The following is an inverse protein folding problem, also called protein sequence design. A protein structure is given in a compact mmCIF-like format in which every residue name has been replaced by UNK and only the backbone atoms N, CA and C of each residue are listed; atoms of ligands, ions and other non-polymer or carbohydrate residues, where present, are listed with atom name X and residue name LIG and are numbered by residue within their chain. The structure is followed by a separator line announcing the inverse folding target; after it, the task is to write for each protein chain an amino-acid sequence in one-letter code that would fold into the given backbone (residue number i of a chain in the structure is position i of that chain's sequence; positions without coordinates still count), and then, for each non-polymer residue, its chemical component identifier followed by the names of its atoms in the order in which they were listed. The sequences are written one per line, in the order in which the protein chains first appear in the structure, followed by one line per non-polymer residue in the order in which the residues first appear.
data_IF_954491903465
#
_entry.id   IF_954491903465
#
_cell.length_a   1.000
_cell.length_b   1.000
_cell.length_c   1.000
_cell.angle_alpha   90.00
_cell.angle_beta   90.00
_cell.angle_gamma   90.00
#
_symmetry.space_group_name_H-M   'P 1'
#
loop_
_entity.id
_entity.type
_entity.pdbx_description
1 polymer ?
#
# COMPACT_ATOMS: atom_id res chain seq x y z
N UNK A 1 7.21 -6.51 35.77
CA UNK A 1 8.19 -6.63 35.24
C UNK A 1 8.08 -5.40 34.33
N UNK A 2 9.15 -4.28 34.78
CA UNK A 2 9.05 -3.41 34.26
C UNK A 2 10.41 -3.56 32.51
N UNK A 3 9.21 -3.35 31.51
CA UNK A 3 10.03 -3.42 30.48
C UNK A 3 10.61 -2.35 29.73
N UNK A 4 12.08 -2.45 29.00
CA UNK A 4 12.46 -1.19 28.77
C UNK A 4 13.02 -1.33 27.78
N UNK A 5 13.25 0.24 27.01
CA UNK A 5 13.83 0.11 25.43
C UNK A 5 15.06 -1.03 24.81
N UNK A 6 14.31 -1.81 23.93
CA UNK A 6 15.40 -3.02 23.15
C UNK A 6 14.83 -4.15 24.44
N UNK A 7 14.32 -4.47 25.28
CA UNK A 7 14.17 -5.74 26.17
C UNK A 7 13.01 -6.71 25.04
N UNK A 8 13.17 -8.08 25.02
CA UNK A 8 12.89 -8.65 24.29
C UNK A 8 11.34 -9.32 25.33
N UNK A 9 9.80 -9.68 25.02
CA UNK A 9 9.34 -10.17 25.84
C UNK A 9 8.00 -10.77 24.88
N UNK A 10 7.69 -11.49 25.63
CA UNK A 10 6.82 -12.36 24.91
C UNK A 10 4.88 -11.73 25.18
N UNK A 11 4.46 -11.85 24.33
CA UNK A 11 2.90 -11.45 24.01
C UNK A 11 2.02 -12.08 23.00
N UNK A 12 0.58 -12.09 23.26
CA UNK A 12 -0.49 -12.79 22.45
C UNK A 12 -0.86 -11.62 21.82
N UNK A 13 -1.05 -11.57 20.78
CA UNK A 13 -1.91 -10.58 19.59
C UNK A 13 -3.37 -10.55 20.06
N UNK A 14 -4.50 -9.72 20.42
CA UNK A 14 -5.68 -9.92 20.84
C UNK A 14 -6.60 -9.14 19.94
N UNK A 15 -5.88 -8.13 19.40
CA UNK A 15 -7.23 -7.47 18.96
C UNK A 15 -5.60 -6.54 17.43
N UNK A 16 -6.28 -5.99 16.29
CA UNK A 16 -4.95 -5.17 15.75
C UNK A 16 -5.82 -3.62 15.47
N UNK A 17 -4.78 -2.45 15.24
CA UNK A 17 -5.03 -1.13 15.28
C UNK A 17 -5.51 -1.39 13.12
N UNK A 18 -5.99 -0.11 13.17
CA UNK A 18 -6.44 0.85 12.02
C UNK A 18 -5.22 0.27 11.00
N UNK A 19 -4.19 0.64 11.09
CA UNK A 19 -3.05 0.48 10.44
C UNK A 19 -2.35 -0.98 10.39
N UNK A 20 -3.07 -2.16 10.77
CA UNK A 20 -2.72 -3.20 10.97
C UNK A 20 -1.90 -3.55 11.79
N UNK A 21 -1.41 -3.08 12.87
CA UNK A 21 -0.87 -3.53 13.78
C UNK A 21 -1.34 -3.69 14.96
N UNK A 22 -1.00 -5.35 15.15
CA UNK A 22 -0.87 -6.38 16.44
C UNK A 22 -0.92 -5.49 17.65
N UNK A 23 -1.98 -5.40 18.94
CA UNK A 23 -2.44 -4.77 19.72
C UNK A 23 -2.33 -6.71 20.71
N UNK A 24 -1.44 -6.03 21.38
CA UNK A 24 -1.28 -7.18 22.93
C UNK A 24 -1.27 -6.67 23.69
N UNK A 25 -1.39 -7.34 25.00
CA UNK A 25 -1.07 -6.38 26.76
C UNK A 25 -0.24 -7.26 27.50
N UNK A 26 0.80 -6.89 28.11
CA UNK A 26 1.58 -7.66 29.02
C UNK A 26 1.50 -6.60 30.30
N UNK A 27 1.03 -7.20 31.41
CA UNK A 27 0.88 -6.73 32.38
C UNK A 27 -0.17 -5.56 32.97
N UNK A 28 -1.40 -5.59 32.15
CA UNK A 28 -1.67 -4.59 31.84
C UNK A 28 -1.99 -3.39 30.52
N UNK A 29 -0.16 -3.11 30.29
CA UNK A 29 0.46 -2.48 29.72
C UNK A 29 -0.02 -2.64 27.97
N UNK A 30 -0.11 -1.72 27.03
CA UNK A 30 -0.66 -1.93 25.62
C UNK A 30 0.57 -2.20 24.92
N UNK A 31 0.91 -2.90 23.91
CA UNK A 31 1.45 -2.99 23.18
C UNK A 31 1.31 -2.92 21.87
N UNK A 32 1.54 -2.01 20.79
CA UNK A 32 1.22 -2.34 19.27
C UNK A 32 2.51 -3.11 18.32
N UNK A 33 2.29 -4.13 17.51
CA UNK A 33 3.39 -4.50 17.46
C UNK A 33 3.22 -4.89 15.47
N UNK A 34 3.92 -4.30 15.05
CA UNK A 34 3.80 -4.31 12.90
C UNK A 34 4.23 -5.64 12.94
N UNK A 35 3.37 -6.07 11.53
CA UNK A 35 3.50 -7.35 11.35
C UNK A 35 3.14 -8.56 12.47
N UNK A 36 2.34 -8.40 13.16
CA UNK A 36 1.73 -9.54 14.15
C UNK A 36 0.51 -9.41 14.05
N UNK A 37 -0.17 -10.58 13.90
CA UNK A 37 -1.80 -10.51 13.65
C UNK A 37 -2.39 -11.54 14.81
N UNK A 38 -4.08 -11.26 15.03
CA UNK A 38 -4.71 -11.31 16.07
C UNK A 38 -4.65 -12.77 16.15
N UNK A 39 -4.24 -13.92 17.41
CA UNK A 39 -4.40 -14.93 17.29
C UNK A 39 -2.88 -15.23 17.35
N UNK A 40 -1.48 -14.60 17.05
CA UNK A 40 -0.49 -14.99 17.19
C UNK A 40 0.40 -14.79 18.39
N UNK A 41 1.13 -15.58 19.25
CA UNK A 41 2.26 -15.67 19.91
C UNK A 41 3.29 -15.11 19.77
N UNK A 42 3.88 -14.28 19.85
CA UNK A 42 5.39 -13.75 19.53
C UNK A 42 6.25 -13.61 20.33
N UNK A 43 7.40 -13.15 20.16
CA UNK A 43 8.44 -12.47 20.80
C UNK A 43 8.53 -10.99 20.27
N UNK A 44 8.61 -9.94 21.11
CA UNK A 44 8.62 -8.75 20.63
C UNK A 44 9.89 -8.40 21.16
N UNK A 45 10.10 -7.03 20.44
CA UNK A 45 11.18 -6.38 21.29
C UNK A 45 10.69 -4.94 21.51
N UNK A 46 10.82 -4.20 22.56
CA UNK A 46 10.70 -2.89 22.73
C UNK A 46 10.71 -1.47 22.19
N UNK A 47 10.42 -0.65 21.08
CA UNK A 47 11.14 0.08 20.63
C UNK A 47 10.95 1.38 21.23
N UNK A 48 9.30 2.18 21.93
CA UNK A 48 9.25 3.26 22.07
C UNK A 48 7.93 3.06 23.20
N UNK A 49 8.31 3.67 23.87
CA UNK A 49 7.44 3.61 24.97
C UNK A 49 6.67 4.86 25.52
N UNK A 50 5.37 4.64 25.83
CA UNK A 50 4.41 5.81 26.03
C UNK A 50 3.63 5.95 27.37
N UNK A 51 3.20 6.58 28.17
CA UNK A 51 2.29 6.64 29.63
C UNK A 51 1.79 5.29 29.65
N UNK A 52 0.51 5.08 28.83
CA UNK A 52 0.02 4.32 28.40
C UNK A 52 0.23 2.69 27.33
N UNK A 53 1.06 3.04 26.75
CA UNK A 53 1.41 2.22 25.18
C UNK A 53 2.32 2.04 25.07
N UNK A 54 2.90 1.13 24.35
CA UNK A 54 4.36 1.37 23.58
C UNK A 54 4.49 0.94 22.44
N UNK A 55 5.36 0.68 21.51
CA UNK A 55 5.86 0.20 20.08
C UNK A 55 6.82 -0.87 20.23
N UNK A 56 6.24 -1.66 19.88
CA UNK A 56 7.67 -3.13 19.21
C UNK A 56 7.77 -3.36 18.27
N UNK A 57 8.99 -4.53 18.13
CA UNK A 57 8.95 -4.79 16.25
C UNK A 57 8.94 -5.86 16.51
N UNK A 58 8.28 -7.09 16.47
CA UNK A 58 8.22 -8.66 16.04
C UNK A 58 9.35 -9.32 15.87
N UNK A 59 9.82 -10.15 16.66
CA UNK A 59 11.21 -10.40 16.48
C UNK A 59 11.26 -12.13 15.66
N UNK A 60 10.04 -12.95 16.42
CA UNK A 60 9.48 -14.06 15.58
C UNK A 60 8.37 -14.22 16.57
N UNK A 61 7.64 -15.40 15.29
CA UNK A 61 6.27 -16.08 15.75
C UNK A 61 6.60 -16.95 16.60
N UNK A 62 5.91 -17.14 17.50
CA UNK A 62 6.15 -17.92 18.66
C UNK A 62 5.44 -19.33 18.09
N UNK A 63 3.98 -19.23 18.32
CA UNK A 63 2.62 -19.93 17.91
C UNK A 63 2.18 -18.62 16.69
N UNK A 64 1.88 -19.36 15.20
CA UNK A 64 1.54 -18.64 14.94
C UNK A 64 -0.14 -18.78 15.12
N UNK A 65 -0.81 -17.70 15.07
CA UNK A 65 -2.19 -17.83 14.61
C UNK A 65 -3.34 -18.41 13.41
N UNK A 66 -4.05 -18.88 14.19
CA UNK A 66 -4.85 -20.06 12.79
C UNK A 66 -4.83 -19.26 11.14
N UNK A 67 -5.43 -17.95 11.55
CA UNK A 67 -5.43 -17.52 9.96
C UNK A 67 -4.10 -16.62 9.33
N UNK A 68 -2.92 -17.65 10.28
CA UNK A 68 -1.43 -16.53 9.11
C UNK A 68 -1.31 -17.29 7.64
N UNK A 69 -0.29 -16.51 7.15
CA UNK A 69 -0.50 -17.04 5.77
C UNK A 69 0.88 -16.96 5.44
N UNK A 70 1.76 -17.76 4.35
CA UNK A 70 2.43 -16.98 3.76
C UNK A 70 2.10 -15.77 2.70
N UNK A 71 2.78 -14.65 2.72
CA UNK A 71 3.13 -13.59 1.71
C UNK A 71 3.42 -14.06 0.47
N UNK A 72 2.12 -14.15 -1.03
CA UNK A 72 3.18 -13.97 -1.57
C UNK A 72 3.89 -13.17 -2.44
N UNK A 73 4.05 -11.60 -1.59
CA UNK A 73 5.37 -10.97 -1.98
C UNK A 73 6.23 -11.22 -1.06
N UNK A 74 7.30 -11.16 -1.61
CA UNK A 74 9.06 -11.73 -0.80
C UNK A 74 9.14 -10.45 0.12
N UNK A 75 8.50 -9.02 -0.60
CA UNK A 75 8.73 -8.03 -0.05
C UNK A 75 7.47 -7.20 0.92
N UNK A 76 6.81 -8.19 1.26
CA UNK A 76 5.48 -7.45 1.91
C UNK A 76 5.97 -6.91 2.95
N UNK A 77 6.38 -7.50 3.67
CA UNK A 77 7.07 -6.79 5.49
C UNK A 77 7.80 -5.42 4.99
N UNK A 78 8.86 -5.15 4.14
CA UNK A 78 9.66 -4.36 3.91
C UNK A 78 9.01 -3.12 3.40
N UNK A 79 8.07 -3.29 2.52
CA UNK A 79 7.20 -2.28 1.20
C UNK A 79 6.36 -1.95 2.73
N UNK A 80 6.06 -0.32 2.08
CA UNK A 80 4.84 0.18 2.30
C UNK A 80 3.16 0.01 2.76
N UNK A 81 3.55 -0.64 1.03
CA UNK A 81 2.01 -0.64 0.29
C UNK A 81 0.84 -1.37 1.29
N UNK A 82 1.91 -3.02 1.86
CA UNK A 82 0.44 -3.43 2.05
C UNK A 82 0.76 -4.30 3.47
N UNK A 83 -0.29 -4.15 4.64
CA UNK A 83 0.12 -4.50 5.90
C UNK A 83 -0.34 -5.63 6.11
N UNK A 84 -1.65 -6.90 5.47
CA UNK A 84 -2.50 -7.41 5.73
C UNK A 84 -2.04 -9.10 4.87
N UNK A 85 -0.99 -8.64 4.23
CA UNK A 85 -0.48 -10.02 3.48
C UNK A 85 -0.67 -11.32 3.47
N UNK A 86 -0.04 -11.46 5.79
CA UNK A 86 0.19 -12.74 5.87
C UNK A 86 -1.42 -13.22 6.64
N UNK A 87 -2.21 -11.87 6.72
CA UNK A 87 -3.31 -12.51 7.38
C UNK A 87 -4.44 -13.30 6.16
N UNK A 88 -5.03 -14.63 6.17
CA UNK A 88 -6.19 -15.50 5.30
C UNK A 88 -6.85 -14.13 4.93
N UNK A 89 -7.58 -13.96 3.77
CA UNK A 89 -8.87 -13.01 3.49
C UNK A 89 -9.76 -13.05 3.69
N UNK A 90 -10.37 -14.67 4.06
CA UNK A 90 -11.48 -14.49 4.98
C UNK A 90 -10.85 -14.02 6.26
N UNK A 91 -9.91 -13.69 7.14
CA UNK A 91 -10.14 -13.35 8.31
C UNK A 91 -9.75 -11.47 8.32
N UNK A 92 -8.81 -11.04 7.41
CA UNK A 92 -9.53 -10.00 6.42
C UNK A 92 -10.62 -9.52 6.75
N UNK A 93 -11.50 -10.41 6.14
CA UNK A 93 -13.23 -9.45 6.09
C UNK A 93 -13.22 -9.70 7.24
N UNK A 94 -13.18 -10.38 8.08
CA UNK A 94 -13.91 -10.49 9.31
C UNK A 94 -13.01 -8.92 10.43
N UNK A 95 -11.94 -8.97 10.10
CA UNK A 95 -11.32 -7.91 10.74
C UNK A 95 -11.75 -6.52 9.95
N UNK A 96 -11.97 -6.24 9.04
CA UNK A 96 -12.52 -5.14 8.18
C UNK A 96 -13.77 -4.85 8.80
N UNK A 97 -15.22 -6.19 8.69
CA UNK A 97 -15.97 -6.01 9.33
C UNK A 97 -16.71 -5.44 10.57
N UNK A 98 -15.47 -5.94 11.89
CA UNK A 98 -15.87 -5.77 12.79
C UNK A 98 -15.22 -4.16 12.86
N UNK A 99 -14.10 -4.35 12.29
CA UNK A 99 -13.98 -2.23 12.55
C UNK A 99 -14.54 -1.40 12.19
N UNK A 100 -15.07 -1.65 11.29
CA UNK A 100 -16.77 -0.72 10.47
C UNK A 100 -17.73 -0.83 11.35
N UNK A 101 -17.68 -1.79 11.91
CA UNK A 101 -19.33 -2.04 13.20
C UNK A 101 -18.84 -1.49 14.13
N UNK A 102 -17.16 -1.40 14.86
CA UNK A 102 -16.99 -0.62 15.73
C UNK A 102 -16.56 0.67 15.70
N UNK A 103 -16.57 1.53 14.43
CA UNK A 103 -16.52 2.65 14.39
C UNK A 103 -18.12 2.90 14.55
N UNK A 104 -18.70 2.46 14.31
CA UNK A 104 -20.31 3.03 13.94
C UNK A 104 -20.34 2.77 15.28
N UNK A 105 -20.56 1.67 16.12
CA UNK A 105 -21.22 1.62 17.43
C UNK A 105 -20.38 2.97 18.43
N UNK A 106 -19.19 2.70 18.62
CA UNK A 106 -18.14 3.51 19.50
C UNK A 106 -18.18 5.14 19.24
N UNK A 107 -17.56 4.99 17.88
CA UNK A 107 -17.41 6.66 17.50
C UNK A 107 -18.66 7.33 17.03
N UNK A 108 -19.10 6.70 16.24
CA UNK A 108 -20.69 6.92 15.28
C UNK A 108 -21.77 6.58 16.48
N UNK A 109 -22.01 5.95 17.65
CA UNK A 109 -22.65 6.28 18.64
C UNK A 109 -24.25 5.69 18.68
N UNK A 110 -23.81 4.54 17.24
CA UNK A 110 -25.01 4.11 16.76
C UNK A 110 -25.35 2.72 17.94
N UNK A 111 -26.19 3.16 19.05
CA UNK A 111 -26.45 2.08 19.71
C UNK A 111 -27.43 0.68 19.44
N UNK A 112 -28.47 1.37 18.45
CA UNK A 112 -29.11 0.35 17.64
C UNK A 112 -28.87 -0.46 16.53
N UNK A 113 -27.27 -0.37 16.54
CA UNK A 113 -26.88 -1.01 15.33
C UNK A 113 -26.51 -2.52 15.60
N UNK A 114 -27.19 -3.68 14.81
CA UNK A 114 -27.38 -5.00 14.47
C UNK A 114 -26.24 -5.65 13.24
N UNK A 115 -25.43 -6.94 13.67
CA UNK A 115 -25.18 -7.68 12.47
C UNK A 115 -26.04 -8.63 12.36
N UNK A 116 -25.88 -8.93 10.68
CA UNK A 116 -27.36 -9.48 10.21
C UNK A 116 -27.92 -10.75 10.97
N UNK A 117 -27.02 -11.19 11.29
CA UNK A 117 -27.00 -12.66 12.10
C UNK A 117 -27.92 -12.44 13.54
N UNK A 118 -27.50 -11.07 13.72
CA UNK A 118 -28.93 -10.33 15.07
C UNK A 118 -29.65 -10.16 14.47
N UNK A 119 -30.48 -9.77 13.17
CA UNK A 119 -31.71 -9.36 12.43
C UNK A 119 -32.55 -9.26 13.72
N UNK A 120 -32.73 -11.08 14.28
CA UNK A 120 -34.06 -11.26 15.69
C UNK A 120 -34.05 -10.28 16.73
N UNK A 121 -32.55 -9.45 17.15
CA UNK A 121 -32.52 -8.81 18.19
C UNK A 121 -33.09 -7.06 17.67
N UNK A 122 -32.92 -7.13 16.26
CA UNK A 122 -33.40 -5.81 16.24
C UNK A 122 -35.13 -5.94 15.82
N UNK A 123 -35.52 -6.31 16.29
CA UNK A 123 -37.22 -6.44 15.76
C UNK A 123 -37.84 -5.94 17.26
N UNK A 124 -38.65 -4.83 16.43
CA UNK A 124 -39.28 -3.76 17.66
C UNK A 124 -38.38 -2.73 18.43
N UNK A 125 -36.73 -2.27 17.90
CA UNK A 125 -36.26 -1.57 17.87
C UNK A 125 -36.40 -0.51 16.83
N UNK A 126 -36.71 0.98 17.59
CA UNK A 126 -36.83 1.70 16.77
C UNK A 126 -35.46 1.97 15.99
N UNK A 127 -36.18 2.56 15.19
CA UNK A 127 -34.57 2.87 14.20
C UNK A 127 -33.29 1.76 13.95
N UNK A 128 -33.84 0.81 14.04
CA UNK A 128 -32.77 -0.13 13.89
C UNK A 128 -32.27 -0.51 13.07
N UNK A 129 -30.83 -0.17 12.57
CA UNK A 129 -29.91 -0.85 11.31
C UNK A 129 -29.51 -1.71 11.50
N UNK A 130 -29.42 -2.49 10.32
CA UNK A 130 -28.93 -3.91 9.99
C UNK A 130 -27.81 -3.39 9.33
N UNK A 131 -26.01 -4.06 9.79
CA UNK A 131 -25.70 -4.04 8.88
C UNK A 131 -25.14 -5.27 8.36
N UNK A 132 -25.47 -5.24 7.00
CA UNK A 132 -25.08 -6.27 6.22
C UNK A 132 -23.44 -7.59 6.43
N UNK A 133 -23.29 -8.53 6.28
CA UNK A 133 -21.83 -8.96 5.73
C UNK A 133 -21.53 -8.04 4.80
N UNK A 134 -20.11 -7.93 4.95
CA UNK A 134 -18.59 -7.65 4.18
C UNK A 134 -18.40 -8.31 2.81
N UNK A 135 -18.92 -7.59 1.67
CA UNK A 135 -18.76 -7.68 0.30
C UNK A 135 -17.29 -7.81 0.16
N UNK A 136 -16.78 -9.22 0.12
CA UNK A 136 -15.43 -9.57 -0.03
C UNK A 136 -15.64 -9.99 -2.13
N UNK A 137 -14.01 -10.00 -2.11
CA UNK A 137 -13.78 -9.86 -3.64
C UNK A 137 -13.43 -11.40 -4.12
N UNK A 138 -13.73 -12.18 -5.32
CA UNK A 138 -13.20 -14.04 -5.69
C UNK A 138 -11.96 -13.55 -5.06
N UNK A 139 -11.08 -12.75 -6.31
CA UNK A 139 -9.63 -12.70 -6.48
C UNK A 139 -9.05 -11.57 -6.00
N UNK A 140 -8.68 -11.49 -4.61
CA UNK A 140 -8.59 -10.02 -4.03
C UNK A 140 -7.19 -9.76 -4.73
N UNK A 141 -6.62 -10.01 -5.70
CA UNK A 141 -5.31 -9.71 -6.32
C UNK A 141 -6.02 -8.96 -7.76
N UNK A 142 -4.88 -7.71 -8.02
CA UNK A 142 -4.60 -7.52 -9.42
C UNK A 142 -5.85 -6.77 -9.57
N UNK A 143 -6.29 -5.94 -8.49
CA UNK A 143 -7.48 -4.95 -8.25
C UNK A 143 -7.18 -4.00 -8.51
N UNK A 144 -5.92 -2.86 -8.34
CA UNK A 144 -5.64 -1.56 -8.51
C UNK A 144 -5.80 -1.44 -10.02
N UNK A 145 -6.62 -0.43 -10.09
CA UNK A 145 -7.02 0.41 -11.28
C UNK A 145 -5.88 1.84 -11.29
N UNK A 146 -5.28 1.68 -10.54
CA UNK A 146 -4.10 3.03 -10.19
C UNK A 146 -3.06 2.61 -9.44
N UNK A 147 -1.97 2.87 -10.29
CA UNK A 147 -0.85 2.50 -9.00
C UNK A 147 0.87 3.79 -9.44
N UNK A 148 1.24 4.36 -8.49
CA UNK A 148 1.92 5.40 -8.21
C UNK A 148 3.33 4.67 -7.96
N UNK A 149 4.32 4.76 -8.97
CA UNK A 149 5.76 4.07 -8.44
C UNK A 149 6.94 4.80 -8.65
N UNK A 150 6.97 5.32 -7.22
CA UNK A 150 8.44 6.26 -7.27
C UNK A 150 9.61 5.47 -8.30
N UNK A 151 10.57 6.23 -9.33
CA UNK A 151 11.87 5.99 -9.70
C UNK A 151 12.77 6.61 -8.39
N UNK A 152 13.86 5.42 -8.89
CA UNK A 152 15.01 5.90 -7.52
C UNK A 152 16.05 5.00 -8.44
N UNK A 153 17.33 4.94 -7.94
CA UNK A 153 18.64 4.54 -8.21
C UNK A 153 18.72 3.04 -7.27
N UNK A 154 18.51 2.10 -7.98
CA UNK A 154 19.28 0.49 -7.46
C UNK A 154 20.51 0.57 -6.82
N UNK A 155 20.66 -0.40 -6.00
CA UNK A 155 22.39 -0.70 -5.83
C UNK A 155 22.92 -0.73 -6.69
N UNK A 156 22.72 -1.23 -7.85
CA UNK A 156 23.66 -1.13 -8.81
C UNK A 156 23.93 -0.19 -9.69
N UNK A 157 23.31 1.25 -9.41
CA UNK A 157 23.32 2.88 -9.95
C UNK A 157 22.50 2.71 -11.05
N UNK A 158 21.39 1.43 -11.61
CA UNK A 158 20.72 1.68 -12.55
C UNK A 158 18.91 2.44 -12.16
N UNK A 159 18.32 2.99 -12.78
CA UNK A 159 17.16 3.17 -12.56
C UNK A 159 16.12 1.87 -11.98
N UNK A 160 15.28 1.94 -11.24
CA UNK A 160 14.71 1.37 -10.22
C UNK A 160 13.09 1.64 -10.17
N UNK A 161 11.86 1.11 -10.44
CA UNK A 161 10.84 1.23 -9.65
C UNK A 161 10.55 0.48 -8.10
N UNK A 162 10.09 1.29 -7.31
CA UNK A 162 9.40 0.23 -5.81
C UNK A 162 8.48 1.40 -5.89
N UNK A 163 8.55 0.75 -4.24
CA UNK A 163 7.48 1.80 -3.10
C UNK A 163 8.42 2.21 -2.23
N UNK A 164 8.16 3.39 -1.29
CA UNK A 164 8.51 3.09 0.01
C UNK A 164 8.64 2.73 0.86
N UNK A 165 9.44 2.15 1.37
CA UNK A 165 9.25 1.42 3.12
C UNK A 165 8.58 2.27 4.36
N UNK A 166 7.30 1.55 4.94
CA UNK A 166 6.38 2.01 5.53
C UNK A 166 7.54 3.45 7.00
N UNK A 167 6.59 4.30 6.44
CA UNK A 167 7.22 5.96 7.47
C UNK A 167 8.74 6.31 7.42
N UNK A 168 9.14 5.74 5.86
CA UNK A 168 10.52 6.38 5.56
C UNK A 168 10.68 6.56 3.88
N UNK A 169 11.58 7.28 3.41
CA UNK A 169 11.91 7.56 1.69
C UNK A 169 12.76 6.49 1.16
N UNK A 170 13.01 5.31 1.72
CA UNK A 170 13.78 4.02 1.45
C UNK A 170 12.85 3.49 0.46
N UNK A 171 13.36 3.30 -1.06
CA UNK A 171 12.42 2.84 -1.74
C UNK A 171 12.91 1.14 -1.53
N UNK A 172 11.99 0.15 -1.98
CA UNK A 172 12.09 -1.06 -1.78
C UNK A 172 11.48 -1.21 -3.73
N UNK A 173 12.59 -1.52 -3.72
CA UNK A 173 12.31 -2.40 -5.55
C UNK A 173 11.13 -3.61 -5.79
N UNK A 174 9.86 -3.38 -6.52
CA UNK A 174 9.07 -4.17 -7.27
C UNK A 174 9.47 -5.34 -7.17
N UNK A 175 9.67 -6.46 -6.77
CA UNK A 175 10.29 -7.77 -7.36
C UNK A 175 9.69 -7.98 -8.87
N UNK A 176 10.82 -8.04 -9.85
CA UNK A 176 10.48 -8.76 -11.25
C UNK A 176 9.17 -7.46 -11.96
N UNK A 177 9.32 -6.46 -11.21
CA UNK A 177 8.60 -4.99 -11.69
C UNK A 177 7.20 -5.89 -11.40
N UNK A 178 7.04 -6.45 -11.02
CA UNK A 178 5.23 -6.95 -10.91
C UNK A 178 4.63 -7.36 -9.27
N UNK A 179 3.93 -5.71 -8.66
CA UNK A 179 3.12 -5.82 -8.11
C UNK A 179 2.07 -6.57 -8.06
N UNK A 180 1.38 -7.58 -7.54
CA UNK A 180 0.51 -8.51 -7.35
C UNK A 180 -0.69 -7.48 -6.95
N UNK A 181 -0.73 -6.89 -6.75
CA UNK A 181 -1.95 -5.81 -6.10
C UNK A 181 -2.10 -4.57 -7.30
N UNK A 182 -1.10 -4.88 -7.86
CA UNK A 182 -1.51 -3.59 -9.21
C UNK A 182 -1.87 -4.46 -10.77
N UNK A 183 -2.47 -3.97 -11.91
CA UNK A 183 -2.62 -4.51 -12.95
C UNK A 183 -1.34 -5.29 -13.79
N UNK A 184 -1.45 -6.70 -14.71
CA UNK A 184 -0.14 -7.10 -14.73
C UNK A 184 0.47 -6.76 -15.44
N UNK A 185 -0.32 -5.71 -16.64
CA UNK A 185 0.12 -5.03 -17.80
C UNK A 185 1.16 -3.86 -16.87
N UNK A 186 1.12 -3.33 -15.64
CA UNK A 186 1.94 -2.27 -15.24
C UNK A 186 3.39 -2.99 -15.53
N UNK A 187 3.89 -3.82 -15.16
CA UNK A 187 5.30 -4.40 -15.80
C UNK A 187 5.71 -4.35 -16.68
N UNK A 188 4.94 -4.51 -17.89
CA UNK A 188 5.43 -3.94 -19.16
C UNK A 188 5.77 -2.14 -19.50
N UNK A 189 4.93 -2.06 -18.97
CA UNK A 189 5.12 -0.18 -18.94
C UNK A 189 6.56 0.30 -18.04
N UNK A 190 6.37 0.04 -16.83
CA UNK A 190 7.46 -0.24 -16.20
C UNK A 190 8.86 -0.25 -16.35
N UNK A 191 8.94 -1.71 -17.67
CA UNK A 191 10.33 -1.88 -17.80
C UNK A 191 10.55 -0.86 -18.98
N UNK A 192 9.71 -0.62 -20.11
CA UNK A 192 10.02 0.12 -21.39
C UNK A 192 10.35 1.74 -20.43
N UNK A 193 9.96 2.32 -19.68
CA UNK A 193 9.91 3.10 -18.77
C UNK A 193 11.25 2.74 -18.52
N UNK A 194 11.99 2.16 -17.99
CA UNK A 194 13.43 1.97 -17.25
C UNK A 194 14.52 1.50 -18.12
N UNK A 195 13.76 1.28 -19.15
CA UNK A 195 14.69 0.56 -20.34
C UNK A 195 14.59 2.34 -21.28
N UNK A 196 13.69 2.89 -21.24
CA UNK A 196 14.01 3.87 -21.86
C UNK A 196 14.87 4.87 -21.44
N UNK A 197 14.99 5.03 -20.06
CA UNK A 197 15.88 5.56 -19.17
C UNK A 197 17.48 5.38 -18.94
N UNK A 198 17.42 3.82 -19.42
CA UNK A 198 18.84 3.66 -19.54
C UNK A 198 19.23 4.07 -20.65
N UNK A 199 18.64 3.76 -21.71
CA UNK A 199 19.14 3.84 -23.31
C UNK A 199 19.18 5.04 -23.08
N UNK A 200 19.33 6.57 -23.11
CA UNK A 200 19.03 7.87 -22.84
C UNK A 200 19.75 8.22 -22.13
N UNK A 201 19.94 7.85 -20.99
CA UNK A 201 20.82 8.34 -19.63
C UNK A 201 20.02 9.62 -18.64
N UNK A 202 18.79 9.33 -19.28
CA UNK A 202 17.54 9.78 -18.12
C UNK A 202 17.67 9.71 -16.85
N UNK A 203 17.99 10.46 -15.67
CA UNK A 203 18.30 9.94 -14.55
C UNK A 203 16.67 10.24 -13.68
N UNK A 204 16.74 9.02 -12.69
CA UNK A 204 16.32 8.98 -11.23
C UNK A 204 16.16 10.16 -10.53
N UNK A 205 15.00 10.54 -10.12
CA UNK A 205 15.44 11.61 -9.39
C UNK A 205 15.42 11.49 -7.92
N UNK A 206 16.72 12.20 -7.30
CA UNK A 206 16.98 12.09 -5.98
C UNK A 206 16.64 12.80 -4.69
N UNK A 207 15.86 12.47 -4.26
CA UNK A 207 15.14 13.41 -3.27
C UNK A 207 15.66 13.94 -2.21
N UNK A 208 17.17 13.21 -1.68
CA UNK A 208 17.49 14.05 -1.09
C UNK A 208 18.25 15.62 -1.65
N UNK A 209 18.55 15.25 -2.73
CA UNK A 209 19.70 16.22 -3.81
C UNK A 209 19.12 16.97 -4.35
N UNK A 210 17.38 16.33 -4.68
CA UNK A 210 17.07 17.35 -5.11
C UNK A 210 16.85 17.61 -6.78
N UNK A 211 18.07 16.49 -7.36
CA UNK A 211 18.48 16.09 -8.89
C UNK A 211 17.66 14.56 -9.10
N UNK A 212 18.32 15.07 -10.72
CA UNK A 212 17.46 13.89 -11.33
C UNK A 212 16.38 14.24 -12.09
N UNK A 213 15.58 13.86 -12.90
CA UNK A 213 14.28 14.23 -14.29
C UNK A 213 13.13 13.08 -13.56
N UNK A 214 13.12 11.90 -13.77
CA UNK A 214 12.11 11.27 -13.26
C UNK A 214 11.87 10.34 -11.88
N UNK A 215 10.51 11.13 -11.49
CA UNK A 215 9.88 10.98 -10.12
C UNK A 215 9.59 10.21 -10.18
N UNK A 216 8.40 9.62 -10.71
CA UNK A 216 7.18 8.54 -10.80
C UNK A 216 6.71 8.48 -11.92
N UNK A 217 6.36 6.72 -12.06
CA UNK A 217 5.78 6.45 -12.97
C UNK A 217 4.02 6.17 -12.54
N UNK A 218 3.44 6.79 -12.75
CA UNK A 218 1.63 6.67 -12.52
C UNK A 218 0.87 5.68 -13.70
N UNK A 219 0.43 4.59 -13.09
CA UNK A 219 -0.18 4.04 -14.26
C UNK A 219 -1.65 3.78 -14.24
N UNK A 220 -2.36 3.77 -14.92
CA UNK A 220 -4.02 3.61 -15.14
C UNK A 220 -4.35 2.37 -16.03
N UNK A 221 -5.48 1.60 -15.33
CA UNK A 221 -5.95 0.66 -16.05
C UNK A 221 -7.86 1.11 -16.26
N UNK A 222 -8.73 1.26 -16.98
CA UNK A 222 -10.02 0.50 -17.11
C UNK A 222 -10.32 -0.53 -17.25
N UNK A 223 -11.12 -1.24 -15.93
CA UNK A 223 -11.44 -2.47 -16.00
C UNK A 223 -12.54 -2.35 -17.25
N UNK A 224 -13.32 -2.45 -17.03
CA UNK A 224 -14.16 -2.47 -18.32
C UNK A 224 -13.94 -2.22 -19.28
N UNK A 225 -12.99 -0.91 -20.09
CA UNK A 225 -12.90 -0.27 -21.43
C UNK A 225 -11.53 -1.08 -21.89
N UNK A 226 -10.25 -1.64 -20.73
CA UNK A 226 -9.24 -2.53 -20.92
C UNK A 226 -8.07 -1.08 -21.64
N UNK A 227 -8.73 0.48 -20.94
CA UNK A 227 -7.94 1.29 -21.35
C UNK A 227 -6.51 1.28 -20.43
N UNK A 228 -5.55 1.95 -21.12
CA UNK A 228 -4.45 2.29 -19.93
C UNK A 228 -3.76 3.66 -20.69
N UNK A 229 -3.44 3.68 -19.33
CA UNK A 229 -3.37 5.37 -19.13
C UNK A 229 -1.75 5.66 -18.33
N UNK A 230 -0.59 6.24 -19.01
CA UNK A 230 0.71 6.64 -18.47
C UNK A 230 0.84 7.96 -18.29
N UNK A 231 1.47 8.34 -17.01
CA UNK A 231 1.84 9.45 -16.42
C UNK A 231 3.34 9.56 -16.28
N UNK A 232 4.10 10.09 -16.98
CA UNK A 232 5.34 10.31 -16.12
C UNK A 232 5.48 11.58 -15.40
N UNK A 233 6.40 12.10 -14.17
CA UNK A 233 6.12 12.52 -13.42
C UNK A 233 7.76 12.91 -12.99
N UNK A 234 8.08 14.29 -13.94
CA UNK A 234 9.46 14.44 -13.75
C UNK A 234 9.64 16.13 -12.70
N UNK A 235 10.63 16.25 -12.76
CA UNK A 235 11.48 17.16 -11.66
C UNK A 235 12.03 18.20 -12.87
N UNK A 236 11.48 18.97 -13.75
CA UNK A 236 11.89 19.31 -15.04
C UNK A 236 10.63 20.22 -15.85
N UNK A 237 10.78 20.37 -16.98
CA UNK A 237 10.11 21.88 -17.51
C UNK A 237 10.22 20.76 -18.70
N UNK A 238 11.05 19.73 -19.65
CA UNK A 238 10.90 18.97 -20.88
C UNK A 238 11.59 17.92 -20.29
N UNK A 239 11.00 16.70 -21.11
CA UNK A 239 11.22 15.12 -21.12
C UNK A 239 12.31 15.35 -22.54
N UNK A 240 13.91 14.83 -22.50
CA UNK A 240 14.70 14.49 -23.69
C UNK A 240 13.95 13.44 -24.15
N UNK A 241 14.20 13.32 -25.31
CA UNK A 241 13.73 12.22 -26.02
C UNK A 241 12.16 11.92 -26.06
N UNK A 242 10.98 13.06 -26.19
CA UNK A 242 9.98 12.81 -25.64
C UNK A 242 9.10 11.53 -26.85
N UNK A 243 9.87 11.89 -28.32
CA UNK A 243 9.06 11.00 -29.40
C UNK A 243 9.18 9.77 -29.19
N UNK A 244 10.89 9.15 -28.68
CA UNK A 244 11.28 7.98 -28.59
C UNK A 244 10.18 7.30 -27.15
N UNK A 245 9.83 8.37 -26.29
CA UNK A 245 8.67 8.18 -24.96
C UNK A 245 7.67 7.13 -25.37
N UNK A 246 7.28 8.03 -26.40
CA UNK A 246 5.76 7.96 -26.56
C UNK A 246 5.61 6.88 -27.70
N UNK A 247 6.06 6.27 -28.49
CA UNK A 247 6.48 5.22 -29.42
C UNK A 247 6.74 4.40 -28.50
N UNK A 248 7.47 3.80 -27.48
CA UNK A 248 7.73 2.77 -26.38
C UNK A 248 6.17 2.57 -26.21
N UNK A 249 6.07 3.78 -25.37
CA UNK A 249 4.57 3.65 -24.18
C UNK A 249 3.57 2.98 -25.31
N UNK A 250 3.25 3.59 -26.83
CA UNK A 250 2.06 2.93 -27.10
C UNK A 250 2.69 1.56 -27.91
N UNK A 251 3.84 1.11 -28.31
CA UNK A 251 4.38 -0.30 -28.09
C UNK A 251 3.77 -0.99 -27.29
N UNK A 252 3.99 -0.92 -26.16
CA UNK A 252 2.88 -1.38 -24.78
C UNK A 252 1.56 -1.56 -24.74
N UNK A 253 0.99 -0.80 -25.63
CA UNK A 253 -0.79 -0.35 -25.82
C UNK A 253 -0.91 1.04 -25.04
N UNK A 254 -0.54 1.58 -24.57
CA UNK A 254 -0.49 3.06 -23.79
C UNK A 254 -1.69 3.79 -24.43
N UNK A 255 -3.15 3.78 -24.26
CA UNK A 255 -4.09 4.94 -25.59
C UNK A 255 -4.12 6.41 -24.58
N UNK A 256 -3.42 6.59 -23.34
CA UNK A 256 -3.09 7.48 -23.37
C UNK A 256 -1.72 7.76 -22.30
N UNK A 257 -1.23 9.13 -22.94
CA UNK A 257 0.17 9.17 -22.42
C UNK A 257 0.47 10.80 -22.10
N UNK A 258 1.00 10.78 -20.36
CA UNK A 258 0.96 12.44 -20.24
C UNK A 258 2.37 12.85 -19.22
N UNK A 259 3.03 13.63 -19.45
CA UNK A 259 3.98 14.41 -18.39
C UNK A 259 3.51 15.61 -17.07
N UNK A 260 3.74 14.78 -16.12
CA UNK A 260 2.63 15.89 -14.71
C UNK A 260 4.80 16.71 -14.33
N UNK A 261 4.86 17.89 -14.54
CA UNK A 261 5.82 18.46 -13.90
C UNK A 261 5.77 19.09 -12.12
N UNK A 262 6.53 18.41 -11.74
CA UNK A 262 6.56 18.97 -10.88
C UNK A 262 8.47 18.79 -9.96
N UNK A 263 8.66 20.39 -9.93
CA UNK A 263 9.71 20.89 -9.30
C UNK A 263 9.72 20.90 -7.90
N UNK A 264 8.88 20.65 -7.18
CA UNK A 264 8.48 21.15 -5.92
C UNK A 264 9.18 20.28 -5.40
N UNK A 265 9.74 20.44 -3.73
CA UNK A 265 10.43 19.71 -2.85
C UNK A 265 9.50 19.22 -1.78
N UNK A 266 8.33 18.26 -2.20
CA UNK A 266 7.00 18.25 -1.82
C UNK A 266 6.89 16.93 -2.09
N UNK A 267 6.55 16.09 -1.02
CA UNK A 267 5.52 15.09 -0.97
C UNK A 267 4.58 14.99 -1.88
N UNK A 268 3.45 15.78 -2.50
CA UNK A 268 2.95 15.68 -3.27
C UNK A 268 3.62 15.73 -4.84
N UNK A 269 2.88 13.94 -4.82
CA UNK A 269 3.27 13.40 -6.60
C UNK A 269 3.34 13.98 -7.93
N UNK A 270 1.60 14.52 -7.87
CA UNK A 270 1.07 14.98 -9.12
C UNK A 270 1.80 17.02 -9.10
N UNK A 271 2.68 17.53 -10.29
CA UNK A 271 2.51 18.25 -10.33
C UNK A 271 1.07 19.66 -10.72
N UNK A 272 1.22 20.52 -10.83
CA UNK A 272 0.05 21.21 -11.04
C UNK A 272 0.08 21.53 -12.56
N UNK A 273 0.66 21.37 -13.19
CA UNK A 273 0.72 21.60 -14.84
C UNK A 273 1.25 20.10 -15.20
N UNK A 274 -0.09 19.30 -16.46
CA UNK A 274 0.17 18.65 -16.86
C UNK A 274 0.19 18.88 -18.46
N UNK A 275 0.99 18.06 -19.34
CA UNK A 275 1.00 18.25 -20.46
C UNK A 275 0.44 16.69 -21.03
N UNK A 276 -0.85 16.55 -22.09
CA UNK A 276 -0.81 15.37 -22.72
C UNK A 276 0.02 15.44 -23.88
N UNK A 277 0.77 14.40 -24.06
CA UNK A 277 1.42 14.14 -25.25
C UNK A 277 0.70 12.33 -26.19
N UNK A 278 0.08 12.24 -25.88
CA UNK A 278 -0.97 10.79 -26.71
C UNK A 278 -2.22 10.95 -26.07
N UNK A 279 -2.94 10.32 -27.32
CA UNK A 279 -4.15 9.93 -26.34
C UNK A 279 -5.35 11.44 -26.11
N UNK A 280 -6.20 11.08 -25.47
CA UNK A 280 -7.07 11.93 -25.72
C UNK A 280 -6.56 12.57 -24.12
N UNK A 281 -5.67 12.35 -23.09
CA UNK A 281 -5.52 12.64 -21.66
C UNK A 281 -6.41 12.01 -20.81
N UNK A 282 -7.06 11.13 -21.06
CA UNK A 282 -7.74 10.60 -20.34
C UNK A 282 -8.52 8.66 -20.61
N UNK A 283 -8.67 7.83 -19.92
CA UNK A 283 -8.66 6.71 -19.50
C UNK A 283 -10.56 6.80 -19.45
N UNK A 284 -11.35 5.72 -19.92
CA UNK A 284 -12.32 5.27 -19.51
C UNK A 284 -12.87 4.05 -18.39
N UNK A 285 -13.60 3.89 -17.85
CA UNK A 285 -14.07 2.24 -17.28
C UNK A 285 -15.25 1.96 -16.74
#
# INVERSE_FOLDING_TARGET
MEIKKNDKFTVTIEDMGEDGAGIGRVDGYIWFVKDALIGDTIEASAMKMKKNYGFARLVRVITPAKGRVEAKCPVARACGGCQLQELDYKEQLKFKEKKVYNHLKRIGGMENLFLSKEADQAAGVPDAVIMEPIIGMEDPWRYRNKAQYPIGRGKDGKPTAGFFAGRTHSLIPVPELDCLLGCAENKDYLAAVLKFMEDFGVEAYDEANHKGLVRHVLLRKGFASGEHMVCLVINGKKLPHEKEFIERMREDGADSISLSFNMEKTNVILGTEIKNLYGPGYITD
#
